data_IF_564559190533
#
_entry.id   IF_564559190533
#
_cell.length_a   1.000
_cell.length_b   1.000
_cell.length_c   1.000
_cell.angle_alpha   90.00
_cell.angle_beta   90.00
_cell.angle_gamma   90.00
#
_symmetry.space_group_name_H-M   'P 1'
#
loop_
_entity.id
_entity.type
_entity.pdbx_description
1 polymer ?
#
# COMPACT_ATOMS: atom_id res chain seq x y z
N UNK A 1 42.42 -6.48 -29.06
CA UNK A 1 44.06 -7.18 -28.20
C UNK A 1 43.75 -5.96 -27.65
N UNK A 2 43.10 -5.47 -26.49
CA UNK A 2 43.74 -4.16 -25.19
C UNK A 2 43.38 -5.11 -24.21
N UNK A 3 44.56 -5.19 -22.89
CA UNK A 3 44.72 -6.21 -21.87
C UNK A 3 44.31 -5.07 -21.04
N UNK A 4 43.28 -4.76 -19.92
CA UNK A 4 43.23 -4.06 -18.76
C UNK A 4 43.64 -4.45 -17.38
N UNK A 5 45.03 -4.20 -17.01
CA UNK A 5 45.20 -4.61 -15.69
C UNK A 5 44.33 -4.06 -14.22
N UNK A 6 44.09 -5.55 -13.69
CA UNK A 6 43.87 -5.30 -11.96
C UNK A 6 44.95 -4.18 -11.67
N UNK A 7 44.64 -3.50 -10.72
CA UNK A 7 45.57 -3.03 -9.76
C UNK A 7 44.87 -3.09 -8.05
N UNK A 8 45.77 -4.13 -7.76
CA UNK A 8 45.36 -4.79 -5.88
C UNK A 8 46.11 -3.41 -4.82
N UNK A 9 45.47 -2.92 -4.11
CA UNK A 9 45.94 -2.08 -3.20
C UNK A 9 44.95 -2.74 -1.90
N UNK A 10 46.22 -3.43 -1.31
CA UNK A 10 45.81 -3.88 0.06
C UNK A 10 46.46 -2.08 0.66
N UNK A 11 45.38 -2.23 2.11
CA UNK A 11 45.86 -1.45 3.09
C UNK A 11 45.77 -2.02 4.56
N UNK A 12 46.55 -2.76 5.26
CA UNK A 12 46.57 -2.99 6.52
C UNK A 12 47.10 -1.83 7.41
N UNK A 13 46.27 -0.89 8.33
CA UNK A 13 46.86 -0.72 9.80
C UNK A 13 46.25 -0.56 11.04
N UNK A 14 46.52 -1.70 11.83
CA UNK A 14 46.06 -1.59 12.96
C UNK A 14 47.05 -0.63 13.79
N UNK A 15 46.62 0.27 15.06
CA UNK A 15 47.93 0.16 15.93
C UNK A 15 46.79 -0.16 17.06
N UNK A 16 47.35 -0.91 18.48
CA UNK A 16 47.04 -1.16 19.22
C UNK A 16 47.55 -0.03 20.41
N UNK A 17 46.57 0.37 21.13
CA UNK A 17 46.76 1.65 22.23
C UNK A 17 46.20 1.13 23.78
N UNK A 18 46.76 0.44 24.50
CA UNK A 18 46.02 0.23 26.16
C UNK A 18 47.33 1.23 26.90
N UNK A 19 45.35 2.24 27.40
CA UNK A 19 45.90 3.17 28.51
C UNK A 19 44.91 2.51 30.05
N UNK A 20 45.49 1.83 30.65
CA UNK A 20 44.99 1.99 32.18
C UNK A 20 45.15 3.37 32.95
N UNK A 21 43.96 3.88 33.46
CA UNK A 21 44.10 4.56 34.47
C UNK A 21 43.39 4.26 35.43
N UNK A 22 44.12 4.51 36.74
CA UNK A 22 43.81 3.65 38.19
C UNK A 22 42.94 4.83 38.68
N UNK A 23 42.15 4.29 39.63
CA UNK A 23 41.21 4.54 41.33
C UNK A 23 41.41 5.93 41.68
N UNK A 24 40.12 6.60 42.15
CA UNK A 24 39.89 6.91 43.34
C UNK A 24 38.94 6.58 43.73
N UNK A 25 38.49 5.79 44.68
CA UNK A 25 37.28 5.72 45.66
C UNK A 25 37.13 6.98 46.28
N UNK A 26 35.82 7.73 46.19
CA UNK A 26 35.60 8.06 47.17
C UNK A 26 33.73 8.26 47.56
N UNK A 27 33.75 7.70 48.28
CA UNK A 27 32.19 6.86 48.69
C UNK A 27 31.96 8.33 49.47
N UNK A 28 30.58 8.46 49.05
CA UNK A 28 29.72 9.43 49.27
C UNK A 28 28.30 8.32 49.80
N UNK A 29 27.66 8.68 51.28
CA UNK A 29 26.92 8.25 51.68
C UNK A 29 25.74 9.28 51.24
N UNK A 30 24.91 8.30 50.51
CA UNK A 30 23.06 9.07 49.61
C UNK A 30 22.26 8.16 50.30
N UNK A 31 21.97 8.90 50.76
CA UNK A 31 20.14 8.49 51.95
C UNK A 31 19.11 7.99 51.20
N UNK A 32 18.69 6.69 51.28
CA UNK A 32 17.62 5.97 50.30
C UNK A 32 16.23 7.03 50.52
N UNK A 33 16.14 7.72 49.04
CA UNK A 33 14.75 8.30 48.88
C UNK A 33 14.17 7.02 48.10
N UNK A 34 13.16 6.37 48.46
CA UNK A 34 12.09 5.69 48.40
C UNK A 34 11.38 5.94 47.02
N UNK A 35 12.12 5.86 45.88
CA UNK A 35 10.98 7.16 44.89
C UNK A 35 10.07 5.49 44.44
N UNK A 36 8.92 5.41 44.87
CA UNK A 36 7.68 4.12 43.91
C UNK A 36 7.71 4.85 42.40
N UNK A 37 7.81 3.84 41.73
CA UNK A 37 8.27 3.95 40.34
C UNK A 37 6.52 3.74 40.16
N UNK A 38 6.04 4.43 39.68
CA UNK A 38 4.36 4.11 39.30
C UNK A 38 4.32 3.85 38.04
N UNK A 39 3.91 2.22 37.49
CA UNK A 39 3.97 2.05 36.60
C UNK A 39 2.63 2.53 35.65
N UNK A 40 3.25 3.44 34.62
CA UNK A 40 2.81 4.19 33.78
C UNK A 40 2.62 2.95 33.30
N UNK A 41 1.20 2.10 32.66
CA UNK A 41 1.03 1.39 31.72
C UNK A 41 0.68 1.94 30.40
N UNK A 42 1.64 2.00 29.40
CA UNK A 42 1.53 2.55 28.24
C UNK A 42 0.13 1.57 27.24
N UNK A 43 -1.23 2.27 27.65
CA UNK A 43 -2.24 1.48 26.54
C UNK A 43 -1.48 2.15 25.25
N UNK A 44 -0.86 1.13 24.42
CA UNK A 44 -1.14 1.09 23.03
C UNK A 44 -2.24 1.01 22.17
N UNK A 45 -3.06 2.44 22.22
CA UNK A 45 -4.12 2.31 21.93
C UNK A 45 -3.89 1.98 20.23
N UNK A 46 -4.95 1.03 19.18
CA UNK A 46 -4.48 0.82 18.01
C UNK A 46 -4.50 2.18 17.01
N UNK A 47 -3.30 2.32 16.53
CA UNK A 47 -3.04 3.08 15.71
C UNK A 47 -4.21 3.27 14.33
N UNK A 48 -4.96 4.51 14.75
CA UNK A 48 -5.88 5.07 13.79
C UNK A 48 -5.43 4.91 12.45
N UNK A 49 -5.23 4.07 11.73
CA UNK A 49 -4.44 4.68 10.00
C UNK A 49 -5.60 5.74 9.86
N UNK A 50 -4.90 7.16 9.38
CA UNK A 50 -5.45 8.31 9.19
C UNK A 50 -5.92 8.42 7.71
N UNK A 51 -7.25 8.71 7.34
CA UNK A 51 -7.75 9.13 6.28
C UNK A 51 -8.66 10.46 6.35
N UNK A 52 -8.39 10.60 7.33
CA UNK A 52 -8.82 12.26 7.68
C UNK A 52 -8.31 13.72 6.24
N UNK A 53 -7.84 13.56 5.61
CA UNK A 53 -7.16 14.81 4.74
C UNK A 53 -8.12 14.90 3.46
N UNK A 54 -8.98 13.82 3.40
CA UNK A 54 -10.01 14.15 2.08
C UNK A 54 -11.41 14.13 2.42
N UNK A 55 -11.82 14.00 3.43
CA UNK A 55 -13.34 14.12 3.90
C UNK A 55 -14.04 12.91 4.08
N UNK A 56 -13.08 11.91 3.55
CA UNK A 56 -13.56 10.05 3.69
C UNK A 56 -13.22 9.78 5.06
N UNK A 57 -14.78 9.31 5.37
CA UNK A 57 -14.86 8.06 6.76
C UNK A 57 -14.56 6.88 6.65
N UNK A 58 -13.76 6.25 7.49
CA UNK A 58 -13.99 5.32 7.61
C UNK A 58 -14.20 4.21 8.53
N UNK A 59 -14.57 2.90 8.48
CA UNK A 59 -15.05 1.45 9.21
C UNK A 59 -14.71 0.47 9.18
N UNK A 60 -14.11 -0.28 10.25
CA UNK A 60 -13.19 -1.05 10.27
C UNK A 60 -14.07 -2.28 10.99
N UNK A 61 -14.12 -3.60 10.23
CA UNK A 61 -14.79 -4.94 10.42
C UNK A 61 -14.33 -5.57 11.71
N UNK A 62 -14.88 -6.45 12.48
CA UNK A 62 -14.19 -7.56 13.05
C UNK A 62 -12.80 -8.31 12.30
N UNK A 63 -13.23 -8.69 11.31
CA UNK A 63 -11.75 -9.09 10.61
C UNK A 63 -11.06 -8.57 9.54
N UNK A 64 -11.11 -6.99 10.21
CA UNK A 64 -9.72 -6.36 9.89
C UNK A 64 -10.00 -5.48 8.27
N UNK A 65 -11.33 -5.73 7.64
CA UNK A 65 -11.49 -5.25 6.47
C UNK A 65 -11.75 -3.34 6.81
N UNK A 66 -11.50 -2.61 5.98
CA UNK A 66 -11.37 -1.43 6.29
C UNK A 66 -12.24 -1.04 4.80
N UNK A 67 -13.89 -0.18 5.42
CA UNK A 67 -15.04 0.82 3.91
C UNK A 67 -14.50 1.90 4.59
N UNK A 68 -14.13 2.46 3.61
CA UNK A 68 -13.82 3.98 3.26
C UNK A 68 -15.06 4.41 2.63
N UNK A 69 -15.86 5.57 3.14
CA UNK A 69 -16.76 6.26 2.25
C UNK A 69 -16.35 7.69 1.75
N UNK A 70 -16.31 7.99 0.48
CA UNK A 70 -15.88 9.38 0.61
C UNK A 70 -17.11 10.74 -0.13
N UNK A 71 -16.96 11.58 0.23
CA UNK A 71 -18.36 12.58 -0.43
C UNK A 71 -18.70 12.60 -1.57
N UNK A 72 -18.15 12.52 -2.48
CA UNK A 72 -18.23 12.10 -3.71
C UNK A 72 -19.24 10.27 -4.15
N UNK A 73 -19.44 9.50 -2.93
CA UNK A 73 -19.96 8.58 -3.09
C UNK A 73 -19.19 7.35 -3.56
N UNK A 74 -17.56 7.46 -3.44
CA UNK A 74 -17.11 6.66 -3.77
C UNK A 74 -16.72 5.60 -2.72
N UNK A 75 -17.17 4.52 -2.97
CA UNK A 75 -16.59 3.30 -1.87
C UNK A 75 -15.67 2.46 -2.28
N UNK A 76 -14.47 2.55 -1.02
CA UNK A 76 -13.06 1.87 -1.09
C UNK A 76 -13.57 0.96 0.20
N UNK A 77 -13.17 -0.83 -0.09
CA UNK A 77 -13.26 -1.74 0.65
C UNK A 77 -11.66 -1.72 0.81
N UNK A 78 -11.35 -2.03 1.47
CA UNK A 78 -9.30 -2.63 1.49
C UNK A 78 -9.54 -3.90 2.17
N UNK A 79 -8.57 -4.83 1.92
CA UNK A 79 -8.62 -5.84 2.83
C UNK A 79 -7.45 -5.15 3.42
N UNK A 80 -7.82 -6.88 4.97
CA UNK A 80 -7.17 -6.33 6.08
C UNK A 80 -5.25 -6.51 6.05
N UNK A 81 -4.74 -5.03 6.59
CA UNK A 81 -3.61 -4.61 6.31
C UNK A 81 -3.09 -4.40 4.92
N UNK A 82 -4.29 -4.05 4.18
CA UNK A 82 -3.56 -3.46 2.84
C UNK A 82 -2.94 -1.88 2.83
N UNK A 83 -2.10 -2.08 2.30
CA UNK A 83 -0.97 -0.60 2.16
C UNK A 83 -1.54 0.36 0.91
N UNK A 84 -2.18 1.42 0.86
CA UNK A 84 -2.80 2.65 0.16
C UNK A 84 -2.70 3.88 0.54
N UNK A 85 -2.44 4.76 -0.70
CA UNK A 85 -2.96 5.95 0.01
C UNK A 85 -4.09 6.79 -1.09
N UNK A 86 -4.72 7.59 -0.70
CA UNK A 86 -5.71 8.36 -1.17
C UNK A 86 -4.77 9.69 -1.46
N UNK A 87 -5.38 9.77 -3.11
CA UNK A 87 -4.66 11.15 -3.52
C UNK A 87 -5.78 11.79 -4.87
N UNK A 88 -6.14 13.02 -4.11
CA UNK A 88 -6.42 14.07 -4.79
C UNK A 88 -4.93 14.97 -6.08
N UNK A 89 -5.44 14.45 -7.01
CA UNK A 89 -4.41 15.00 -7.98
C UNK A 89 -4.65 16.31 -8.72
N UNK A 90 -6.41 16.68 -8.59
CA UNK A 90 -6.69 17.77 -9.46
C UNK A 90 -6.85 18.71 -8.64
N UNK A 91 -6.26 18.87 -7.16
CA UNK A 91 -6.26 19.41 -6.38
C UNK A 91 -7.88 20.38 -5.68
N UNK A 92 -8.91 19.29 -5.80
CA UNK A 92 -10.58 20.11 -6.17
C UNK A 92 -11.20 19.18 -4.59
N UNK A 93 -10.48 18.88 -3.68
CA UNK A 93 -10.06 18.28 -1.92
C UNK A 93 -11.64 17.02 -2.76
N UNK A 94 -11.22 16.60 -3.80
CA UNK A 94 -11.85 14.68 -3.51
C UNK A 94 -11.33 14.25 -4.02
N UNK A 95 -10.88 12.57 -3.67
CA UNK A 95 -10.58 11.95 -4.38
C UNK A 95 -10.34 11.74 -5.52
N UNK A 96 -9.83 10.95 -6.06
CA UNK A 96 -9.74 10.90 -7.97
C UNK A 96 -8.89 9.77 -8.00
N UNK A 97 -7.85 9.39 -6.94
CA UNK A 97 -6.92 8.32 -7.45
C UNK A 97 -6.84 7.74 -6.04
N UNK A 98 -5.96 6.36 -6.15
CA UNK A 98 -5.77 5.33 -5.32
C UNK A 98 -4.38 5.08 -5.24
N UNK A 99 -3.21 4.87 -4.85
CA UNK A 99 -2.27 4.32 -4.77
C UNK A 99 -2.56 2.86 -3.92
N UNK A 100 -2.01 2.20 -4.47
CA UNK A 100 -2.01 0.52 -3.97
C UNK A 100 -0.69 0.01 -4.36
N UNK A 101 -0.31 -0.26 -3.06
CA UNK A 101 1.40 -1.29 -2.89
C UNK A 101 1.31 -2.60 -2.34
N UNK A 102 -0.12 -2.93 -1.31
CA UNK A 102 -0.18 -4.50 -1.15
C UNK A 102 -1.43 -4.80 -1.18
N UNK A 103 -1.66 -5.84 -1.13
CA UNK A 103 -2.82 -6.56 -1.12
C UNK A 103 -4.24 -5.87 -1.82
N UNK A 104 -5.48 -6.13 -1.18
CA UNK A 104 -6.64 -5.68 -2.43
C UNK A 104 -7.37 -4.71 -2.21
N UNK A 105 -7.94 -3.92 -2.75
CA UNK A 105 -8.86 -3.25 -2.53
C UNK A 105 -10.39 -3.34 -3.91
N UNK A 106 -11.27 -3.53 -3.11
CA UNK A 106 -12.44 -3.45 -4.02
C UNK A 106 -13.28 -1.99 -4.12
N UNK A 107 -13.50 -1.45 -5.38
CA UNK A 107 -13.95 0.15 -5.50
C UNK A 107 -14.90 0.29 -6.21
N UNK A 108 -16.21 0.79 -5.94
CA UNK A 108 -17.41 1.47 -6.21
C UNK A 108 -17.14 3.15 -6.61
N UNK A 109 -17.05 3.10 -7.46
CA UNK A 109 -17.16 5.27 -7.87
C UNK A 109 -18.40 4.85 -8.88
N UNK A 110 -19.53 5.80 -8.76
CA UNK A 110 -20.60 5.92 -8.97
C UNK A 110 -21.07 6.39 -10.93
N UNK A 111 -22.13 5.92 -11.78
CA UNK A 111 -21.79 6.61 -12.51
C UNK A 111 -22.59 8.24 -13.08
N UNK A 112 -21.51 8.74 -12.31
CA UNK A 112 -22.56 10.46 -12.66
C UNK A 112 -21.66 10.93 -13.87
N UNK A 113 -22.65 12.38 -14.52
CA UNK A 113 -22.32 12.56 -15.39
C UNK A 113 -21.85 13.24 -14.87
N UNK A 114 -20.40 14.27 -16.36
CA UNK A 114 -19.71 14.99 -15.40
C UNK A 114 -18.13 14.54 -14.75
N UNK A 115 -17.81 13.78 -14.57
CA UNK A 115 -17.13 13.37 -13.57
C UNK A 115 -15.83 12.82 -13.75
N UNK A 116 -14.71 13.40 -13.32
CA UNK A 116 -13.10 12.93 -13.71
C UNK A 116 -13.24 11.50 -13.43
N UNK A 117 -11.96 10.88 -14.76
CA UNK A 117 -11.48 9.85 -14.18
C UNK A 117 -11.28 9.32 -12.58
N UNK A 118 -11.80 8.05 -12.44
CA UNK A 118 -10.83 7.78 -10.88
C UNK A 118 -10.00 6.34 -11.38
N UNK A 119 -8.47 6.68 -10.65
CA UNK A 119 -7.47 5.69 -11.25
C UNK A 119 -7.15 5.16 -9.53
N UNK A 120 -6.78 3.80 -9.94
CA UNK A 120 -6.10 3.35 -9.17
C UNK A 120 -4.95 2.60 -9.53
N UNK A 121 -3.69 3.21 -8.89
CA UNK A 121 -1.61 3.03 -9.75
C UNK A 121 -1.49 2.29 -8.62
N UNK A 122 -1.27 1.17 -9.48
CA UNK A 122 -0.07 0.04 -8.70
C UNK A 122 1.39 0.43 -9.12
N UNK A 123 2.42 -0.36 -8.71
CA UNK A 123 3.91 -0.63 -9.44
C UNK A 123 3.70 -1.19 -10.82
N UNK A 124 2.76 -2.06 -11.02
CA UNK A 124 2.64 -2.34 -12.12
C UNK A 124 1.71 -2.18 -13.52
N UNK A 125 0.90 -1.61 -12.72
CA UNK A 125 -0.50 -1.28 -13.34
C UNK A 125 -1.27 0.10 -13.32
N UNK A 126 -2.34 0.88 -14.16
CA UNK A 126 -2.58 1.91 -13.94
C UNK A 126 -4.11 1.15 -14.18
N UNK A 127 -5.26 1.29 -12.91
CA UNK A 127 -6.47 0.75 -13.52
C UNK A 127 -7.21 1.97 -13.59
N UNK A 128 -8.09 2.79 -14.87
CA UNK A 128 -8.79 3.71 -15.02
C UNK A 128 -10.43 3.58 -15.44
N UNK A 129 -11.27 4.26 -14.63
CA UNK A 129 -12.70 4.03 -14.81
C UNK A 129 -13.49 5.64 -15.11
N UNK A 130 -14.46 4.94 -15.06
CA UNK A 130 -16.02 6.30 -14.89
C UNK A 130 -17.11 5.19 -14.69
N UNK A 131 -17.14 5.10 -13.62
CA UNK A 131 -18.83 4.56 -13.25
C UNK A 131 -18.50 3.12 -12.98
N UNK A 132 -17.74 2.53 -12.52
CA UNK A 132 -17.38 1.10 -12.07
C UNK A 132 -17.11 0.38 -10.97
N UNK A 133 -17.84 -0.78 -10.72
CA UNK A 133 -16.92 -1.43 -9.38
C UNK A 133 -16.21 -2.55 -10.11
N UNK A 134 -14.79 -2.59 -9.42
CA UNK A 134 -13.76 -3.64 -9.51
C UNK A 134 -13.21 -3.53 -8.03
N UNK A 135 -12.30 -4.54 -8.53
CA UNK A 135 -11.35 -5.20 -6.95
C UNK A 135 -9.68 -4.88 -8.40
N UNK A 136 -8.90 -4.47 -7.09
CA UNK A 136 -7.53 -4.54 -7.83
C UNK A 136 -6.91 -4.84 -6.61
N UNK A 137 -6.03 -6.40 -6.96
CA UNK A 137 -5.53 -6.78 -5.81
C UNK A 137 -3.48 -6.75 -6.17
N UNK A 138 -2.68 -5.83 -5.54
CA UNK A 138 -1.33 -5.98 -6.00
C UNK A 138 -0.29 -6.92 -5.00
N UNK A 139 -0.27 -8.03 -5.43
CA UNK A 139 0.80 -9.28 -4.83
C UNK A 139 2.15 -9.65 -5.22
N UNK A 140 3.13 -9.13 -4.35
CA UNK A 140 4.52 -9.04 -5.08
C UNK A 140 5.07 -7.79 -6.10
N UNK A 141 5.35 -8.49 -7.37
CA UNK A 141 5.35 -7.98 -8.62
C UNK A 141 4.56 -8.18 -9.55
N UNK A 142 3.36 -8.45 -9.17
CA UNK A 142 1.84 -9.24 -10.19
C UNK A 142 0.76 -7.79 -9.63
N UNK A 143 -0.16 -7.43 -10.36
CA UNK A 143 -0.69 -6.34 -9.80
C UNK A 143 -2.23 -7.27 -10.80
N UNK A 144 -3.43 -7.88 -10.83
CA UNK A 144 -4.65 -8.34 -10.85
C UNK A 144 -5.85 -7.60 -10.80
N UNK A 145 -6.41 -7.28 -11.58
CA UNK A 145 -7.48 -6.31 -11.96
C UNK A 145 -8.41 -7.28 -12.43
N UNK A 146 -9.92 -7.20 -11.60
CA UNK A 146 -11.28 -8.01 -11.87
C UNK A 146 -12.76 -7.16 -12.10
N UNK A 147 -13.35 -6.87 -12.67
CA UNK A 147 -14.36 -6.18 -13.40
C UNK A 147 -15.57 -6.47 -12.47
N UNK A 148 -16.31 -6.15 -11.72
CA UNK A 148 -17.97 -6.66 -11.36
C UNK A 148 -18.69 -5.81 -11.92
N UNK A 149 -18.89 -4.67 -12.33
CA UNK A 149 -19.70 -4.27 -12.83
C UNK A 149 -18.78 -2.77 -13.92
N UNK A 150 -19.09 -2.97 -14.81
CA UNK A 150 -18.67 -1.62 -15.94
C UNK A 150 -17.70 -1.98 -16.71
N UNK A 151 -16.81 -0.61 -17.11
CA UNK A 151 -15.74 -1.02 -17.85
C UNK A 151 -14.54 -0.11 -17.07
N UNK A 152 -13.11 -0.74 -16.81
CA UNK A 152 -11.95 -0.75 -16.52
C UNK A 152 -11.07 -0.58 -17.59
N UNK A 153 -10.43 0.44 -17.93
CA UNK A 153 -8.77 0.25 -18.48
C UNK A 153 -7.62 0.27 -17.95
N UNK A 154 -7.08 -0.48 -17.84
CA UNK A 154 -5.07 -1.61 -17.61
C UNK A 154 -4.63 -0.81 -18.46
N UNK A 155 -3.64 -0.12 -17.87
CA UNK A 155 -2.39 0.34 -19.02
C UNK A 155 -1.19 -0.09 -17.55
N UNK A 156 0.53 -0.31 -18.45
CA UNK A 156 1.20 -0.58 -17.40
C UNK A 156 1.64 1.22 -17.27
N UNK A 157 2.29 1.28 -16.17
CA UNK A 157 2.95 2.58 -15.57
C UNK A 157 4.18 3.26 -17.22
N UNK A 158 4.69 2.31 -17.36
CA UNK A 158 6.00 2.33 -18.61
C UNK A 158 5.02 2.95 -20.32
N UNK A 159 3.88 2.77 -20.09
CA UNK A 159 3.25 3.46 -21.26
C UNK A 159 2.60 2.42 -22.24
N UNK A 160 3.31 1.09 -21.65
CA UNK A 160 3.34 -0.17 -23.24
C UNK A 160 2.04 -1.19 -23.08
N UNK A 161 1.14 -0.59 -23.88
CA UNK A 161 0.36 -1.33 -24.22
C UNK A 161 -1.44 -1.02 -23.26
N UNK A 162 -2.35 -1.35 -23.58
CA UNK A 162 -3.45 -1.21 -22.53
C UNK A 162 -4.22 -1.99 -23.27
N UNK A 163 -5.57 -2.62 -22.01
CA UNK A 163 -6.77 -3.25 -22.27
C UNK A 163 -8.12 -2.74 -21.55
N UNK A 164 -8.93 -3.04 -22.33
CA UNK A 164 -10.46 -2.46 -21.61
C UNK A 164 -11.19 -4.25 -20.93
N UNK A 165 -11.11 -3.97 -19.76
CA UNK A 165 -12.13 -5.01 -19.42
C UNK A 165 -13.34 -4.89 -18.77
N UNK A 166 -14.47 -6.13 -19.00
CA UNK A 166 -15.91 -5.93 -19.04
C UNK A 166 -16.15 -6.60 -18.04
N UNK A 167 -17.37 -6.55 -17.67
CA UNK A 167 -17.90 -7.10 -16.46
C UNK A 167 -17.89 -8.86 -16.44
N UNK A 168 -16.91 -8.93 -15.47
CA UNK A 168 -16.48 -10.24 -14.74
C UNK A 168 -15.24 -10.91 -15.65
N UNK A 169 -14.64 -10.41 -16.37
CA UNK A 169 -13.26 -9.48 -17.53
C UNK A 169 -12.48 -9.82 -15.96
N UNK A 170 -10.79 -9.93 -16.37
CA UNK A 170 -9.62 -9.95 -15.25
C UNK A 170 -8.32 -9.80 -16.22
N UNK A 171 -7.49 -9.54 -15.71
CA UNK A 171 -6.13 -8.94 -16.33
C UNK A 171 -5.10 -9.19 -15.06
N UNK A 172 -4.07 -9.94 -15.37
CA UNK A 172 -3.02 -10.33 -14.62
C UNK A 172 -1.66 -9.46 -15.01
N UNK A 173 -1.19 -8.56 -14.47
CA UNK A 173 -0.22 -7.23 -14.66
C UNK A 173 1.32 -7.38 -14.37
N UNK A 174 1.87 -8.38 -15.03
CA UNK A 174 3.38 -8.46 -14.57
C UNK A 174 4.22 -7.57 -14.96
N UNK A 175 5.41 -7.38 -14.61
CA UNK A 175 6.52 -6.31 -15.02
C UNK A 175 6.83 -6.34 -16.49
N UNK A 176 6.76 -7.72 -17.15
CA UNK A 176 6.88 -7.88 -18.56
C UNK A 176 5.34 -8.91 -18.97
N UNK A 177 5.35 -9.27 -20.33
CA UNK A 177 4.60 -9.89 -21.47
C UNK A 177 3.65 -9.16 -21.68
N UNK A 178 2.66 -10.04 -22.30
CA UNK A 178 1.05 -9.22 -22.48
C UNK A 178 0.65 -9.10 -22.18
N UNK A 179 -0.29 -8.19 -21.59
CA UNK A 179 -1.65 -7.46 -21.37
C UNK A 179 -3.43 -8.60 -21.70
N UNK A 180 -3.19 -10.14 -20.98
CA UNK A 180 -4.15 -10.61 -21.71
C UNK A 180 -5.40 -10.67 -20.97
N UNK A 181 -6.38 -10.28 -22.00
CA UNK A 181 -7.95 -10.32 -20.61
C UNK A 181 -8.09 -11.66 -20.90
N UNK A 182 -9.26 -12.04 -19.69
CA UNK A 182 -9.87 -13.33 -19.50
C UNK A 182 -10.81 -13.61 -18.76
N UNK A 183 -11.73 -13.78 -18.65
CA UNK A 183 -12.85 -14.09 -17.98
C UNK A 183 -12.42 -14.97 -16.56
N UNK A 184 -12.51 -14.39 -15.61
CA UNK A 184 -12.23 -15.38 -14.57
C UNK A 184 -12.97 -15.88 -13.88
N UNK A 185 -12.28 -17.16 -13.45
CA UNK A 185 -13.43 -18.51 -13.02
C UNK A 185 -14.11 -17.90 -11.64
N UNK A 186 -15.14 -18.41 -11.35
CA UNK A 186 -15.98 -18.14 -9.98
C UNK A 186 -15.14 -18.44 -8.62
N UNK A 187 -14.67 -19.26 -8.62
CA UNK A 187 -13.66 -19.95 -7.45
C UNK A 187 -12.32 -18.82 -7.13
N UNK A 188 -11.83 -18.50 -8.37
CA UNK A 188 -10.77 -16.98 -8.17
C UNK A 188 -11.65 -15.64 -8.07
N UNK A 189 -12.48 -15.41 -8.24
CA UNK A 189 -13.71 -14.12 -8.05
C UNK A 189 -14.09 -14.51 -6.28
N UNK A 190 -14.52 -15.34 -6.01
CA UNK A 190 -15.21 -15.50 -4.57
C UNK A 190 -13.87 -15.33 -3.69
N UNK A 191 -12.50 -16.15 -3.84
CA UNK A 191 -11.90 -16.61 -3.02
C UNK A 191 -11.21 -14.64 -2.95
N UNK A 192 -11.14 -14.09 -3.73
CA UNK A 192 -10.83 -12.62 -3.97
C UNK A 192 -11.88 -11.52 -3.28
N UNK A 193 -12.99 -11.60 -3.03
CA UNK A 193 -14.50 -11.06 -2.85
C UNK A 193 -14.63 -11.57 -1.35
N UNK A 194 -14.10 -12.71 -0.62
CA UNK A 194 -13.93 -13.39 0.35
C UNK A 194 -12.49 -12.55 1.12
N UNK A 195 -11.63 -12.27 1.11
CA UNK A 195 -10.60 -11.18 1.54
C UNK A 195 -11.06 -10.21 1.62
N UNK A 196 -11.88 -9.63 0.54
CA UNK A 196 -12.62 -8.11 0.87
C UNK A 196 -13.70 -7.95 1.75
N UNK A 197 -14.47 -9.05 2.11
CA UNK A 197 -15.30 -9.13 3.31
C UNK A 197 -16.69 -9.12 2.42
N UNK A 198 -16.74 -10.06 1.34
CA UNK A 198 -17.60 -9.83 0.33
C UNK A 198 -18.94 -10.96 -0.10
#
# INVERSE_FOLDING_TARGET
MIRYRIANTRFAHTPKGKAAMTILARAVSIAAASITVGSFGLLAGPALAQPAKLGCTSALTAQGTQTLHCPTAITIVAESGAKFELRDRNRDGHVDSVELSNKALLLEVPKKQGRTRFDVVTPQAIAAVRGTKWAVDAEGAKTSVFVVDGRVSVARPAGRGSVVLGAGDGVDVEPSGDLIVKRWPPARVTALMARLGQ
#
